data_IF_036006032434
#
_entry.id   IF_036006032434
#
_cell.length_a   1.000
_cell.length_b   1.000
_cell.length_c   1.000
_cell.angle_alpha   90.00
_cell.angle_beta   90.00
_cell.angle_gamma   90.00
#
_symmetry.space_group_name_H-M   'P 1'
#
loop_
_entity.id
_entity.type
_entity.pdbx_description
1 polymer ?
#
# COMPACT_ATOMS: atom_id res chain seq x y z
N UNK A 1 -28.74 -34.12 -38.13
CA UNK A 1 -28.71 -32.94 -39.26
C UNK A 1 -29.47 -32.50 -40.32
N UNK A 2 -29.83 -31.52 -39.75
CA UNK A 2 -30.42 -30.05 -40.67
C UNK A 2 -29.88 -29.02 -40.17
N UNK A 3 -29.12 -28.20 -41.41
CA UNK A 3 -28.73 -27.12 -41.09
C UNK A 3 -29.68 -25.50 -41.65
N UNK A 4 -29.78 -24.58 -40.72
CA UNK A 4 -29.88 -23.61 -41.51
C UNK A 4 -29.97 -22.17 -40.42
N UNK A 5 -29.01 -21.85 -40.52
CA UNK A 5 -28.68 -20.50 -39.83
C UNK A 5 -28.60 -19.27 -40.75
N UNK A 6 -29.61 -18.36 -40.87
CA UNK A 6 -29.96 -17.54 -41.33
C UNK A 6 -29.16 -16.47 -41.33
N UNK A 7 -28.20 -16.33 -42.04
CA UNK A 7 -27.18 -15.13 -42.54
C UNK A 7 -28.12 -13.37 -42.66
N UNK A 8 -28.09 -12.85 -41.85
CA UNK A 8 -28.45 -11.30 -41.94
C UNK A 8 -26.98 -10.88 -42.29
N UNK A 9 -26.74 -10.41 -43.61
CA UNK A 9 -25.55 -9.51 -43.84
C UNK A 9 -25.68 -8.21 -44.50
N UNK A 10 -25.53 -7.03 -44.56
CA UNK A 10 -25.35 -5.75 -45.10
C UNK A 10 -25.92 -4.88 -44.38
N UNK A 11 -25.17 -3.91 -43.29
CA UNK A 11 -23.64 -2.90 -44.00
C UNK A 11 -24.24 -1.98 -43.75
N UNK A 12 -23.66 -1.01 -43.63
CA UNK A 12 -23.50 0.45 -44.13
C UNK A 12 -23.51 1.05 -42.96
N UNK A 13 -22.36 1.72 -42.16
CA UNK A 13 -22.20 3.07 -41.82
C UNK A 13 -20.48 2.79 -41.36
N UNK A 14 -19.71 3.11 -42.38
CA UNK A 14 -18.31 3.74 -42.29
C UNK A 14 -18.40 5.02 -42.20
N UNK A 15 -17.40 5.77 -41.17
CA UNK A 15 -16.83 7.19 -41.49
C UNK A 15 -17.37 7.84 -40.42
N UNK A 16 -17.17 7.65 -38.74
CA UNK A 16 -17.38 9.06 -37.73
C UNK A 16 -15.68 8.35 -37.49
N UNK A 17 -14.56 9.14 -38.37
CA UNK A 17 -13.11 9.00 -37.30
C UNK A 17 -12.83 10.11 -36.06
N UNK A 18 -13.40 9.57 -35.39
CA UNK A 18 -12.88 10.78 -33.58
C UNK A 18 -12.32 9.78 -32.97
N UNK A 19 -11.09 9.10 -33.24
CA UNK A 19 -10.34 8.96 -31.98
C UNK A 19 -10.08 9.87 -31.32
N UNK A 20 -11.12 10.58 -30.34
CA UNK A 20 -10.49 10.81 -29.55
C UNK A 20 -11.43 10.83 -27.88
N UNK A 21 -9.88 10.29 -27.70
CA UNK A 21 -9.70 10.17 -25.73
C UNK A 21 -10.97 9.07 -24.97
N UNK A 22 -11.06 7.72 -25.16
CA UNK A 22 -10.79 7.45 -23.55
C UNK A 22 -10.50 7.88 -22.86
N UNK A 23 -10.97 8.78 -21.80
CA UNK A 23 -10.27 9.62 -20.95
C UNK A 23 -9.61 8.90 -19.94
N UNK A 24 -8.11 8.34 -20.21
CA UNK A 24 -7.32 7.41 -19.80
C UNK A 24 -6.82 9.32 -18.73
N UNK A 25 -7.80 9.86 -17.93
CA UNK A 25 -7.51 11.04 -17.20
C UNK A 25 -7.79 10.34 -15.44
N UNK A 26 -8.27 9.67 -15.54
CA UNK A 26 -9.12 9.26 -14.29
C UNK A 26 -7.76 7.93 -13.46
N UNK A 27 -7.49 6.57 -14.36
CA UNK A 27 -6.23 6.33 -13.75
C UNK A 27 -5.37 7.30 -12.92
N UNK A 28 -4.45 7.98 -13.90
CA UNK A 28 -3.41 8.93 -13.68
C UNK A 28 -3.38 9.76 -12.46
N UNK A 29 -4.88 10.47 -12.77
CA UNK A 29 -4.80 11.34 -10.96
C UNK A 29 -5.02 10.38 -10.25
N UNK A 30 -5.90 9.39 -9.94
CA UNK A 30 -6.26 8.32 -8.77
C UNK A 30 -4.64 8.21 -8.42
N UNK A 31 -3.88 7.60 -9.28
CA UNK A 31 -2.36 7.25 -8.91
C UNK A 31 -1.78 8.06 -8.08
N UNK A 32 -1.74 9.37 -8.68
CA UNK A 32 -1.12 10.48 -8.30
C UNK A 32 -1.00 10.56 -6.74
N UNK A 33 -2.64 10.94 -6.83
CA UNK A 33 -3.45 10.92 -5.55
C UNK A 33 -3.22 9.81 -4.54
N UNK A 34 -2.83 8.95 -5.18
CA UNK A 34 -2.60 7.72 -4.00
C UNK A 34 -1.04 7.72 -4.01
N UNK A 35 -0.19 8.35 -4.59
CA UNK A 35 0.84 8.44 -4.50
C UNK A 35 1.55 9.39 -3.20
N UNK A 36 0.53 10.85 -3.71
CA UNK A 36 0.97 11.71 -2.86
C UNK A 36 0.15 11.28 -1.68
N UNK A 37 -0.93 11.18 -1.07
CA UNK A 37 -1.66 10.22 -0.06
C UNK A 37 -0.74 9.39 0.23
N UNK A 38 0.12 9.02 0.20
CA UNK A 38 0.91 7.86 0.71
C UNK A 38 2.12 8.47 1.02
N UNK A 39 2.30 9.29 0.57
CA UNK A 39 3.55 10.47 0.85
C UNK A 39 3.30 11.00 2.18
N UNK A 40 1.86 11.85 2.20
CA UNK A 40 1.70 12.51 3.60
C UNK A 40 1.74 11.39 4.68
N UNK A 41 1.35 10.61 4.10
CA UNK A 41 0.70 9.32 5.23
C UNK A 41 2.26 8.86 5.85
N UNK A 42 3.39 8.64 5.05
CA UNK A 42 4.74 8.62 5.01
C UNK A 42 5.26 9.50 5.99
N UNK A 43 4.99 10.94 5.38
CA UNK A 43 5.50 12.20 6.32
C UNK A 43 4.96 12.05 7.34
N UNK A 44 3.75 11.96 7.77
CA UNK A 44 2.82 11.81 8.96
C UNK A 44 3.85 10.30 9.86
N UNK A 45 3.90 8.98 9.62
CA UNK A 45 4.09 8.44 9.84
C UNK A 45 5.77 8.54 10.49
N UNK A 46 6.82 8.76 9.54
CA UNK A 46 7.97 9.63 10.00
C UNK A 46 8.21 10.71 10.76
N UNK A 47 7.18 11.42 11.09
CA UNK A 47 7.41 12.66 11.95
C UNK A 47 6.03 12.40 13.42
N UNK A 48 6.01 10.83 13.02
CA UNK A 48 5.00 10.54 14.40
C UNK A 48 6.54 10.25 15.39
N UNK A 49 6.17 11.80 16.45
CA UNK A 49 7.24 11.54 17.87
C UNK A 49 6.68 10.16 18.87
N UNK A 50 5.54 10.17 18.39
CA UNK A 50 4.94 9.18 20.00
C UNK A 50 5.33 7.94 19.29
N UNK A 51 5.30 7.39 18.49
CA UNK A 51 5.70 5.94 17.62
C UNK A 51 7.02 5.86 17.89
N UNK A 52 7.88 6.78 17.33
CA UNK A 52 9.45 6.84 17.26
C UNK A 52 9.76 6.20 18.84
N UNK A 53 9.00 7.53 19.88
CA UNK A 53 9.81 6.98 21.39
C UNK A 53 9.48 5.98 22.10
N UNK A 54 7.90 5.42 21.25
CA UNK A 54 7.53 4.01 22.05
C UNK A 54 8.66 3.05 21.09
N UNK A 55 8.45 3.06 19.92
CA UNK A 55 9.65 2.22 19.45
C UNK A 55 11.39 2.30 20.05
N UNK A 56 11.86 3.48 20.25
CA UNK A 56 13.17 3.69 20.96
C UNK A 56 12.82 3.29 22.51
N UNK A 57 12.17 3.32 23.07
CA UNK A 57 11.80 2.66 24.92
C UNK A 57 11.90 1.44 24.34
N UNK A 58 10.65 0.51 23.60
CA UNK A 58 10.41 -0.24 23.60
C UNK A 58 11.75 -1.79 23.10
N UNK A 59 12.59 -0.93 22.10
CA UNK A 59 13.78 -1.38 21.13
C UNK A 59 14.97 -0.91 22.22
N UNK A 60 14.86 -0.15 23.19
CA UNK A 60 16.18 0.45 23.90
C UNK A 60 17.27 0.81 22.85
N UNK A 61 16.61 1.33 21.81
CA UNK A 61 16.92 1.67 20.40
C UNK A 61 17.32 3.21 20.35
N UNK A 62 18.56 3.75 19.43
CA UNK A 62 18.37 4.83 19.05
C UNK A 62 17.99 5.38 18.21
N UNK A 63 17.28 6.89 17.85
CA UNK A 63 16.45 7.31 16.65
C UNK A 63 17.20 6.83 15.52
N UNK A 64 18.38 6.92 14.93
CA UNK A 64 19.05 6.87 14.10
C UNK A 64 18.09 5.05 13.37
N UNK A 65 18.49 3.80 14.54
CA UNK A 65 18.07 3.27 14.20
C UNK A 65 16.84 2.56 13.95
N UNK A 66 15.81 3.40 14.74
CA UNK A 66 14.22 3.51 14.21
C UNK A 66 14.25 4.26 12.95
N UNK A 67 14.68 5.57 12.97
CA UNK A 67 14.02 5.75 11.50
C UNK A 67 14.78 5.01 10.37
N UNK A 68 15.60 4.15 10.11
CA UNK A 68 16.44 3.52 9.21
C UNK A 68 15.20 2.64 9.29
N UNK A 69 15.27 1.60 10.20
CA UNK A 69 14.23 0.88 10.68
C UNK A 69 12.58 1.38 9.43
N UNK A 70 12.43 1.93 10.49
CA UNK A 70 10.89 2.57 9.42
C UNK A 70 10.90 3.18 7.68
N UNK A 71 11.96 3.76 7.88
CA UNK A 71 12.12 4.13 6.45
C UNK A 71 12.60 3.24 5.78
N UNK A 72 12.82 1.58 5.87
CA UNK A 72 13.13 0.80 5.53
C UNK A 72 11.71 0.24 5.13
N UNK A 73 10.68 0.23 6.64
CA UNK A 73 9.53 -0.95 6.59
C UNK A 73 8.37 0.05 5.55
N UNK A 74 8.61 1.45 5.68
CA UNK A 74 7.90 2.05 4.65
C UNK A 74 8.00 2.10 3.35
N UNK A 75 9.48 2.03 3.26
CA UNK A 75 8.82 1.80 1.13
C UNK A 75 8.46 0.03 1.08
N UNK A 76 8.20 -0.66 1.33
CA UNK A 76 6.88 -1.82 1.78
C UNK A 76 5.98 -1.49 1.42
N UNK A 77 5.50 -2.00 0.00
CA UNK A 77 4.19 -1.56 -0.33
C UNK A 77 2.69 -1.91 0.76
N UNK A 78 3.33 -3.47 0.56
CA UNK A 78 2.29 -4.44 1.89
C UNK A 78 1.81 -3.16 3.14
N UNK A 79 3.07 -2.58 3.69
CA UNK A 79 2.83 -1.71 4.74
C UNK A 79 2.03 -0.13 4.46
N UNK A 80 2.20 0.38 3.29
CA UNK A 80 1.33 1.22 2.64
C UNK A 80 -0.27 1.02 2.35
N UNK A 81 -0.82 -0.49 1.49
CA UNK A 81 -1.44 -0.71 1.00
C UNK A 81 -2.63 -1.32 2.98
N UNK A 82 -1.57 -1.32 4.10
CA UNK A 82 -2.34 -2.14 4.62
C UNK A 82 -2.58 -0.63 5.63
N UNK A 83 -1.95 0.29 6.13
CA UNK A 83 -2.50 1.73 6.32
C UNK A 83 -3.43 2.14 5.72
N UNK A 84 -3.74 2.29 4.58
CA UNK A 84 -4.91 2.68 3.75
C UNK A 84 -5.69 1.87 4.20
N UNK A 85 -5.92 0.47 3.91
CA UNK A 85 -7.12 -0.52 4.13
C UNK A 85 -7.13 -0.86 5.47
N UNK A 86 -6.03 -0.76 6.66
CA UNK A 86 -6.85 -0.90 8.38
C UNK A 86 -6.87 0.14 8.96
N UNK A 87 -6.00 1.16 8.12
CA UNK A 87 -5.75 2.39 9.44
C UNK A 87 -4.27 2.26 10.21
N UNK A 88 -4.03 3.55 10.17
CA UNK A 88 -2.63 4.39 10.73
C UNK A 88 -2.43 3.22 12.32
N UNK A 89 -3.74 3.13 12.90
CA UNK A 89 -3.69 2.22 14.59
C UNK A 89 -3.27 1.38 14.44
N UNK A 90 -4.00 0.00 13.48
CA UNK A 90 -3.61 -1.42 13.56
C UNK A 90 -2.05 -1.61 12.64
N UNK A 91 -1.57 -0.50 11.92
CA UNK A 91 -0.43 -0.54 11.70
C UNK A 91 0.51 -0.44 12.96
N UNK A 92 0.16 0.58 13.69
CA UNK A 92 1.10 0.84 14.48
C UNK A 92 0.99 -0.22 15.69
N UNK A 93 -0.12 -1.41 15.81
CA UNK A 93 -0.30 -2.07 16.98
C UNK A 93 0.97 -3.31 16.30
N UNK A 94 0.34 -3.35 15.12
CA UNK A 94 1.61 -4.72 14.28
C UNK A 94 2.91 -4.05 14.68
N UNK A 95 3.20 -3.31 14.43
CA UNK A 95 4.42 -2.72 14.63
C UNK A 95 5.23 -2.96 16.04
N UNK A 96 4.46 -2.53 17.13
CA UNK A 96 5.09 -2.32 18.59
C UNK A 96 4.71 -4.26 18.79
N UNK A 97 3.72 -4.53 18.27
CA UNK A 97 4.07 -6.01 18.43
C UNK A 97 5.03 -7.02 18.41
N UNK A 98 5.28 -6.16 16.76
CA UNK A 98 6.64 -7.25 16.41
C UNK A 98 7.78 -6.84 17.07
N UNK A 99 7.98 -5.19 17.34
CA UNK A 99 9.46 -4.98 18.34
C UNK A 99 9.29 -5.77 19.62
N UNK A 100 8.44 -5.89 20.31
CA UNK A 100 7.86 -6.60 21.82
C UNK A 100 8.81 -8.48 21.42
N UNK A 101 7.67 -8.84 20.54
CA UNK A 101 7.86 -10.36 19.87
C UNK A 101 9.24 -10.59 19.51
N UNK A 102 10.04 -9.53 19.27
CA UNK A 102 11.90 -9.62 18.77
C UNK A 102 12.17 -9.28 19.75
N UNK A 103 11.97 -8.98 20.91
CA UNK A 103 12.97 -8.48 21.96
C UNK A 103 13.40 -7.76 22.20
N UNK A 104 12.86 -6.55 21.35
CA UNK A 104 13.29 -5.02 20.71
C UNK A 104 14.38 -4.81 19.81
N UNK A 105 14.14 -5.90 18.57
CA UNK A 105 15.25 -5.62 17.75
C UNK A 105 14.47 -5.33 16.66
N UNK A 106 15.28 -3.87 15.92
CA UNK A 106 14.68 -3.54 14.52
C UNK A 106 15.54 -3.99 13.71
N UNK A 107 15.46 -4.80 13.57
CA UNK A 107 16.47 -5.92 12.42
C UNK A 107 15.48 -6.18 11.31
N UNK A 108 15.69 -6.44 9.92
CA UNK A 108 14.77 -6.88 8.99
C UNK A 108 14.43 -8.13 8.95
N UNK A 109 14.33 -8.90 9.83
CA UNK A 109 13.73 -10.06 10.72
C UNK A 109 12.48 -9.06 11.26
N UNK A 110 12.53 -8.47 12.00
CA UNK A 110 11.69 -7.89 12.63
C UNK A 110 10.62 -7.05 11.46
N UNK A 111 11.39 -6.59 10.60
CA UNK A 111 10.61 -5.81 9.38
C UNK A 111 9.74 -7.26 8.78
N UNK A 112 9.75 -8.09 8.43
CA UNK A 112 9.73 -9.49 7.68
C UNK A 112 8.57 -9.55 7.98
N UNK A 113 8.48 -9.68 9.71
CA UNK A 113 7.16 -10.09 11.10
C UNK A 113 5.75 -9.32 10.39
N UNK A 114 6.47 -7.96 10.13
CA UNK A 114 5.54 -6.63 10.27
C UNK A 114 4.66 -7.16 9.20
N UNK A 115 5.34 -7.26 8.02
CA UNK A 115 4.60 -6.98 6.76
C UNK A 115 3.95 -8.65 6.56
N UNK A 116 4.17 -9.49 7.03
CA UNK A 116 3.15 -11.02 6.91
C UNK A 116 2.16 -10.56 8.40
N UNK A 117 2.33 -10.16 9.05
CA UNK A 117 0.99 -9.67 9.27
C UNK A 117 0.33 -9.00 9.29
N UNK A 118 0.52 -7.97 8.74
CA UNK A 118 -0.25 -6.74 7.69
C UNK A 118 -1.25 -8.08 6.74
N UNK A 119 -0.21 -8.17 6.01
CA UNK A 119 -1.01 -8.91 5.16
C UNK A 119 -1.95 -9.68 5.31
N UNK A 120 -1.88 -10.43 6.44
CA UNK A 120 -2.70 -11.60 6.98
C UNK A 120 -4.14 -11.06 7.19
N UNK A 121 -4.03 -9.61 7.78
CA UNK A 121 -5.06 -8.88 8.09
C UNK A 121 -5.51 -8.15 7.04
N UNK A 122 -5.12 -7.78 6.52
CA UNK A 122 -5.79 -7.73 5.08
C UNK A 122 -6.23 -8.77 4.00
N UNK A 123 -6.45 -9.64 4.56
CA UNK A 123 -7.12 -10.94 3.94
C UNK A 123 -8.10 -11.57 4.30
N UNK A 124 -8.38 -10.91 5.75
CA UNK A 124 -9.39 -11.22 6.63
C UNK A 124 -10.85 -10.43 6.14
#
# INVERSE_FOLDING_TARGET
MKKQLTLLLLAGALLGTAMTSVGCSNATDVSDKLQQSAQDALNKLQNDPELKNKLMTAANATKDKVESFMGNLMKNQTVVDAEKKLGDKVVQEVIEQAVQNNGGKLDAATQDWIVKELQKRMQQ
#
